data_IF_589882827227
#
_entry.id   IF_589882827227
#
_cell.length_a   1.000
_cell.length_b   1.000
_cell.length_c   1.000
_cell.angle_alpha   90.00
_cell.angle_beta   90.00
_cell.angle_gamma   90.00
#
_symmetry.space_group_name_H-M   'P 1'
#
loop_
_entity.id
_entity.type
_entity.pdbx_description
1 polymer ?
#
# COMPACT_ATOMS: atom_id res chain seq x y z
N UNK A 1 53.12 46.09 -25.40
CA UNK A 1 52.92 46.07 -26.54
C UNK A 1 51.51 44.70 -26.59
N UNK A 2 52.35 43.90 -26.15
CA UNK A 2 51.67 42.46 -25.80
C UNK A 2 49.94 42.72 -25.38
N UNK A 3 49.88 43.43 -24.31
CA UNK A 3 48.51 43.70 -23.35
C UNK A 3 47.80 44.42 -24.02
N UNK A 4 48.32 45.51 -25.04
CA UNK A 4 47.24 46.25 -26.06
C UNK A 4 46.66 45.41 -26.96
N UNK A 5 47.46 44.37 -27.67
CA UNK A 5 47.33 43.94 -28.52
C UNK A 5 46.04 43.02 -27.99
N UNK A 6 46.38 42.16 -27.00
CA UNK A 6 45.48 41.22 -26.42
C UNK A 6 43.95 41.82 -26.27
N UNK A 7 43.99 43.36 -25.50
CA UNK A 7 42.66 43.97 -25.29
C UNK A 7 42.04 44.40 -27.14
N UNK A 8 42.57 44.86 -27.86
CA UNK A 8 41.96 44.58 -28.94
C UNK A 8 41.42 43.74 -29.50
N UNK A 9 41.82 42.70 -29.60
CA UNK A 9 41.56 41.17 -29.80
C UNK A 9 40.27 40.87 -29.01
N UNK A 10 40.55 40.86 -27.75
CA UNK A 10 39.10 40.43 -26.65
C UNK A 10 37.93 41.98 -27.20
N UNK A 11 38.05 43.01 -27.78
CA UNK A 11 37.54 43.85 -27.63
C UNK A 11 36.33 43.69 -29.27
N UNK A 12 37.47 43.46 -30.67
CA UNK A 12 36.99 42.55 -31.62
C UNK A 12 35.97 41.21 -31.33
N UNK A 13 36.47 40.51 -30.81
CA UNK A 13 35.68 39.14 -29.89
C UNK A 13 34.14 39.83 -29.79
N UNK A 14 34.05 40.46 -28.98
CA UNK A 14 33.13 40.85 -28.42
C UNK A 14 31.88 41.46 -28.87
N UNK A 15 32.50 42.47 -30.26
CA UNK A 15 31.84 42.84 -31.06
C UNK A 15 31.52 41.51 -32.18
N UNK A 16 32.19 40.81 -32.47
CA UNK A 16 32.02 39.76 -33.59
C UNK A 16 30.77 38.41 -32.77
N UNK A 17 30.90 38.25 -31.70
CA UNK A 17 29.98 37.77 -30.91
C UNK A 17 28.29 38.17 -30.95
N UNK A 18 28.23 39.60 -30.51
CA UNK A 18 27.31 40.64 -30.88
C UNK A 18 26.57 40.57 -31.92
N UNK A 19 27.70 40.53 -32.88
CA UNK A 19 27.15 40.74 -34.60
C UNK A 19 26.60 39.51 -34.76
N UNK A 20 26.97 38.35 -34.58
CA UNK A 20 26.61 37.00 -34.42
C UNK A 20 24.57 37.52 -33.98
N UNK A 21 24.93 37.29 -32.79
CA UNK A 21 23.28 37.40 -32.41
C UNK A 21 22.63 37.87 -33.23
N UNK A 22 22.89 39.09 -33.44
CA UNK A 22 21.76 40.53 -34.58
C UNK A 22 21.99 39.80 -35.47
N UNK A 23 22.76 39.40 -36.32
CA UNK A 23 22.87 38.51 -37.68
C UNK A 23 21.54 37.76 -37.45
N UNK A 24 21.34 36.43 -36.64
CA UNK A 24 20.88 35.68 -36.77
C UNK A 24 19.15 35.92 -35.94
N UNK A 25 19.27 36.88 -35.22
CA UNK A 25 17.94 37.21 -35.10
C UNK A 25 17.08 38.26 -36.22
N UNK A 26 17.71 38.74 -37.46
CA UNK A 26 17.54 39.47 -38.34
C UNK A 26 17.47 40.67 -37.87
N UNK A 27 17.98 41.65 -36.72
CA UNK A 27 17.88 42.90 -36.28
C UNK A 27 18.38 43.49 -36.86
N UNK A 28 18.08 44.36 -37.75
CA UNK A 28 18.85 45.80 -38.54
C UNK A 28 19.82 46.40 -38.02
N UNK A 29 20.17 46.09 -36.57
CA UNK A 29 21.15 46.50 -35.68
C UNK A 29 22.53 45.98 -36.45
N UNK A 30 22.57 44.89 -36.90
CA UNK A 30 23.68 44.08 -37.56
C UNK A 30 24.53 44.88 -38.34
N UNK A 31 23.78 45.68 -38.79
CA UNK A 31 24.21 46.91 -40.46
C UNK A 31 24.64 47.64 -39.61
N UNK A 32 24.75 48.50 -38.35
CA UNK A 32 25.25 49.20 -37.85
C UNK A 32 26.28 49.61 -37.16
N UNK A 33 26.41 47.53 -36.81
CA UNK A 33 27.93 46.90 -35.72
C UNK A 33 28.96 46.90 -37.27
N UNK A 34 28.61 46.50 -38.79
CA UNK A 34 29.60 46.42 -40.00
C UNK A 34 29.92 47.79 -40.73
N UNK A 35 28.94 48.82 -40.04
CA UNK A 35 29.03 50.02 -40.50
C UNK A 35 30.02 51.08 -39.31
N UNK A 36 30.34 50.64 -37.64
CA UNK A 36 31.13 50.74 -37.18
C UNK A 36 32.56 50.48 -37.58
N UNK A 37 32.55 48.77 -37.86
CA UNK A 37 33.98 48.66 -38.61
C UNK A 37 34.87 48.45 -39.64
N UNK A 38 33.86 48.77 -40.80
CA UNK A 38 34.53 49.35 -42.34
C UNK A 38 34.06 50.56 -42.33
N UNK A 39 32.97 51.28 -41.64
CA UNK A 39 32.44 52.74 -42.26
C UNK A 39 34.01 53.88 -42.45
N UNK A 40 33.88 54.52 -42.96
CA UNK A 40 34.75 55.41 -43.02
C UNK A 40 34.94 56.46 -41.63
N UNK A 41 33.93 56.38 -40.99
CA UNK A 41 33.06 57.52 -39.72
C UNK A 41 33.31 56.66 -38.50
N UNK A 42 32.82 55.63 -38.37
CA UNK A 42 32.58 54.62 -37.17
C UNK A 42 34.06 53.83 -37.18
N UNK A 43 35.33 53.74 -37.99
CA UNK A 43 36.24 52.24 -37.74
C UNK A 43 37.52 53.42 -37.02
N UNK A 44 37.48 54.16 -38.16
CA UNK A 44 38.39 55.82 -37.88
C UNK A 44 38.43 56.42 -36.23
N UNK A 45 36.88 56.55 -35.72
CA UNK A 45 37.07 57.11 -34.82
C UNK A 45 36.83 56.04 -33.31
N UNK A 46 36.53 55.10 -32.96
CA UNK A 46 36.62 54.52 -32.71
C UNK A 46 37.82 53.15 -32.15
N UNK A 47 38.58 53.51 -33.48
CA UNK A 47 40.32 53.25 -33.01
C UNK A 47 41.13 53.71 -33.14
N UNK A 48 40.94 55.06 -33.23
CA UNK A 48 41.58 56.38 -32.82
C UNK A 48 41.39 56.33 -31.30
N UNK A 49 40.48 56.41 -30.72
CA UNK A 49 39.76 56.24 -29.59
C UNK A 49 40.52 55.51 -28.66
N UNK A 50 40.58 54.58 -28.69
CA UNK A 50 41.12 53.32 -28.20
C UNK A 50 42.49 53.02 -28.24
N UNK A 51 43.48 53.72 -29.65
CA UNK A 51 44.75 54.14 -29.58
C UNK A 51 44.76 55.29 -29.26
N UNK A 52 44.25 56.24 -28.65
CA UNK A 52 44.75 57.55 -27.78
C UNK A 52 44.36 57.00 -26.36
N UNK A 53 43.77 56.03 -25.78
CA UNK A 53 43.47 55.72 -24.68
C UNK A 53 44.72 55.07 -23.81
N UNK A 54 45.19 53.60 -24.85
CA UNK A 54 46.23 53.28 -24.97
C UNK A 54 47.46 53.61 -25.13
N UNK A 55 47.57 55.35 -25.40
CA UNK A 55 48.78 55.85 -25.63
C UNK A 55 50.06 55.40 -27.29
N UNK A 56 49.27 54.95 -27.94
CA UNK A 56 49.95 54.31 -29.00
C UNK A 56 50.20 55.18 -30.29
N UNK A 57 51.08 55.91 -30.07
CA UNK A 57 51.27 56.98 -31.19
C UNK A 57 52.26 56.01 -31.94
N UNK A 58 53.08 54.88 -32.65
CA UNK A 58 53.77 54.59 -33.13
C UNK A 58 53.21 54.09 -34.53
N UNK A 59 53.53 54.21 -35.88
CA UNK A 59 52.42 53.89 -36.93
C UNK A 59 52.23 52.99 -37.16
N UNK A 60 53.12 51.60 -36.73
CA UNK A 60 53.57 50.28 -37.04
C UNK A 60 52.79 49.45 -35.86
N UNK A 61 52.51 50.13 -34.52
CA UNK A 61 51.90 49.60 -33.23
C UNK A 61 50.45 49.78 -33.84
N UNK A 62 50.11 50.81 -34.67
CA UNK A 62 48.64 51.03 -34.54
C UNK A 62 47.91 49.89 -36.12
N UNK A 63 49.15 49.64 -36.72
CA UNK A 63 48.49 49.10 -37.86
C UNK A 63 48.52 47.28 -36.94
N UNK A 64 49.40 46.96 -36.45
CA UNK A 64 49.18 45.77 -35.81
C UNK A 64 47.80 45.42 -34.36
N UNK A 65 47.59 46.94 -33.71
CA UNK A 65 46.30 46.47 -33.06
C UNK A 65 45.36 46.39 -33.90
N UNK A 66 45.08 46.97 -35.15
CA UNK A 66 43.74 47.24 -35.59
C UNK A 66 43.62 45.99 -36.61
N UNK A 67 44.53 45.24 -37.20
CA UNK A 67 44.55 44.10 -37.63
C UNK A 67 44.34 42.68 -36.72
N UNK A 68 44.53 43.11 -35.14
CA UNK A 68 44.34 42.18 -34.50
C UNK A 68 43.08 42.15 -33.36
N UNK A 69 42.33 43.91 -33.55
CA UNK A 69 40.90 43.62 -33.74
C UNK A 69 39.93 43.25 -34.73
N UNK A 70 40.40 43.18 -35.83
CA UNK A 70 39.79 43.18 -37.09
C UNK A 70 39.33 40.97 -37.07
N UNK A 71 40.91 40.80 -36.70
CA UNK A 71 41.41 39.31 -36.44
C UNK A 71 39.71 38.90 -35.18
N UNK A 72 40.29 39.54 -34.35
CA UNK A 72 39.22 38.97 -33.04
C UNK A 72 38.02 38.80 -33.55
N UNK A 73 37.41 39.82 -34.21
CA UNK A 73 35.96 39.73 -35.01
C UNK A 73 35.71 38.85 -35.61
N UNK A 74 36.47 38.79 -36.64
CA UNK A 74 36.00 37.50 -37.86
C UNK A 74 36.52 35.95 -36.74
N UNK A 75 37.81 35.77 -36.25
CA UNK A 75 37.34 34.42 -35.01
C UNK A 75 36.04 34.10 -34.39
N UNK A 76 35.92 35.20 -34.12
CA UNK A 76 34.67 35.35 -32.62
C UNK A 76 33.46 34.80 -33.65
N UNK A 77 33.04 35.81 -34.45
CA UNK A 77 31.95 35.59 -35.46
C UNK A 77 32.14 34.54 -35.88
N UNK A 78 33.00 33.96 -36.27
CA UNK A 78 33.04 32.35 -37.16
C UNK A 78 32.99 30.85 -36.33
N UNK A 79 33.64 31.56 -34.78
CA UNK A 79 33.24 31.07 -33.54
C UNK A 79 31.62 30.45 -33.41
N UNK A 80 31.55 31.70 -32.91
CA UNK A 80 29.81 32.01 -32.52
C UNK A 80 28.63 31.28 -33.84
N UNK A 81 29.19 31.56 -34.62
CA UNK A 81 28.19 30.97 -36.21
C UNK A 81 28.30 29.42 -35.58
N UNK A 82 29.12 29.12 -35.80
CA UNK A 82 29.23 27.23 -35.54
C UNK A 82 28.97 26.93 -34.70
N UNK A 83 29.12 27.53 -32.97
CA UNK A 83 27.95 27.28 -32.30
C UNK A 83 26.90 27.30 -32.65
N UNK A 84 26.63 28.56 -32.53
CA UNK A 84 24.76 28.68 -33.23
C UNK A 84 24.36 27.60 -34.27
N UNK A 85 24.58 27.20 -35.13
CA UNK A 85 24.34 26.09 -36.07
C UNK A 85 24.46 24.79 -35.49
N UNK A 86 25.35 24.51 -35.02
CA UNK A 86 25.15 23.15 -34.31
C UNK A 86 23.87 23.46 -33.18
N UNK A 87 23.63 24.60 -32.10
CA UNK A 87 22.48 24.85 -31.44
C UNK A 87 21.03 24.52 -32.43
N UNK A 88 20.96 25.07 -33.65
CA UNK A 88 19.70 24.67 -34.43
C UNK A 88 19.68 23.69 -34.72
N UNK A 89 21.04 22.76 -35.18
CA UNK A 89 20.23 21.29 -35.62
C UNK A 89 20.00 20.65 -34.54
N UNK A 90 20.16 20.63 -33.30
CA UNK A 90 19.82 20.16 -32.23
C UNK A 90 18.13 19.96 -32.10
N UNK A 91 17.16 20.27 -33.03
CA UNK A 91 15.80 19.71 -33.04
C UNK A 91 15.65 18.31 -32.29
N UNK A 92 15.78 18.45 -30.97
CA UNK A 92 14.55 17.62 -30.20
C UNK A 92 13.32 18.20 -30.05
N UNK A 93 12.35 17.18 -30.56
CA UNK A 93 10.50 17.73 -30.31
C UNK A 93 10.22 17.54 -28.52
N UNK A 94 11.53 17.78 -27.63
CA UNK A 94 10.72 17.63 -26.19
C UNK A 94 10.93 19.26 -25.71
N UNK A 95 9.08 19.00 -25.48
CA UNK A 95 8.54 20.27 -24.82
C UNK A 95 9.56 20.52 -23.51
N UNK A 96 10.96 21.43 -23.27
CA UNK A 96 11.33 22.02 -22.61
C UNK A 96 12.02 23.40 -23.14
N UNK A 97 11.73 24.28 -22.64
CA UNK A 97 11.91 25.34 -22.87
C UNK A 97 13.42 25.66 -22.61
N UNK A 98 14.40 25.91 -24.09
CA UNK A 98 15.74 26.18 -23.87
C UNK A 98 16.48 27.63 -23.67
N UNK A 99 17.11 27.76 -23.68
CA UNK A 99 17.70 29.05 -23.24
C UNK A 99 17.78 29.51 -25.17
N UNK A 100 18.38 28.99 -25.54
CA UNK A 100 17.97 29.42 -26.97
C UNK A 100 16.69 30.17 -27.78
N UNK A 101 15.27 29.63 -26.82
CA UNK A 101 14.25 30.21 -27.39
C UNK A 101 13.82 31.36 -26.54
N UNK A 102 14.90 31.89 -25.52
CA UNK A 102 14.79 32.79 -24.85
C UNK A 102 15.76 33.82 -25.22
N UNK A 103 16.67 33.49 -26.18
CA UNK A 103 18.01 34.46 -26.78
C UNK A 103 17.68 35.04 -28.37
N UNK A 104 16.63 33.75 -28.34
CA UNK A 104 15.95 34.16 -30.16
C UNK A 104 14.65 34.58 -30.14
N UNK A 105 13.96 35.19 -28.97
CA UNK A 105 13.05 36.21 -28.32
C UNK A 105 11.69 35.24 -29.11
N UNK A 106 11.60 34.34 -29.42
CA UNK A 106 10.43 33.57 -30.22
C UNK A 106 9.22 33.84 -29.08
N UNK A 107 8.61 34.36 -29.15
CA UNK A 107 7.52 34.87 -28.45
C UNK A 107 6.07 34.04 -28.61
N UNK A 108 6.76 33.48 -29.47
CA UNK A 108 4.94 32.37 -30.01
C UNK A 108 5.03 31.08 -29.39
N UNK A 109 6.23 30.90 -29.48
CA UNK A 109 6.29 29.47 -28.81
C UNK A 109 6.52 28.93 -27.29
N UNK A 110 6.77 30.04 -26.43
CA UNK A 110 6.36 30.31 -24.94
C UNK A 110 5.01 30.66 -24.66
N UNK A 111 4.44 31.60 -25.74
CA UNK A 111 2.89 31.64 -25.49
C UNK A 111 2.18 30.27 -25.83
N UNK A 112 2.57 29.31 -26.80
CA UNK A 112 1.74 28.47 -27.18
C UNK A 112 2.05 27.25 -26.00
N UNK A 113 2.64 27.37 -25.17
CA UNK A 113 3.60 25.74 -24.09
C UNK A 113 2.57 26.44 -23.10
N UNK A 114 2.51 28.14 -23.13
CA UNK A 114 1.68 28.66 -21.51
C UNK A 114 0.09 27.99 -21.98
N UNK A 115 -0.04 27.99 -23.03
CA UNK A 115 -1.54 28.57 -23.85
C UNK A 115 -2.20 26.65 -23.44
N UNK A 116 -1.04 25.97 -23.89
CA UNK A 116 -1.48 24.42 -23.87
C UNK A 116 -1.51 24.23 -22.39
N UNK A 117 -0.56 24.67 -21.58
CA UNK A 117 -0.68 24.18 -19.73
C UNK A 117 -1.64 24.44 -19.26
N UNK A 118 -2.45 25.95 -19.85
CA UNK A 118 -3.76 26.60 -19.22
C UNK A 118 -4.99 25.51 -19.55
N UNK A 119 -4.78 24.89 -21.17
CA UNK A 119 -5.55 24.37 -21.14
C UNK A 119 -5.99 22.52 -20.71
N UNK A 120 -4.83 22.47 -20.29
CA UNK A 120 -5.03 20.80 -19.59
C UNK A 120 -5.49 21.06 -18.23
N UNK A 121 -4.89 22.41 -17.38
CA UNK A 121 -5.37 22.82 -16.26
C UNK A 121 -6.72 22.70 -15.99
N UNK A 122 -7.11 23.76 -17.27
CA UNK A 122 -9.14 23.93 -17.24
C UNK A 122 -9.77 22.82 -17.48
N UNK A 123 -9.08 21.66 -18.18
CA UNK A 123 -9.70 20.45 -18.97
C UNK A 123 -10.06 19.65 -17.41
N UNK A 124 -8.86 19.54 -16.54
CA UNK A 124 -8.72 18.47 -15.11
C UNK A 124 -8.99 19.45 -14.15
N UNK A 125 -9.38 20.25 -13.78
CA UNK A 125 -10.16 21.12 -12.87
C UNK A 125 -11.03 20.30 -12.61
N UNK A 126 -12.18 20.71 -13.55
CA UNK A 126 -13.95 20.35 -13.40
C UNK A 126 -14.10 19.45 -12.48
N UNK A 127 -13.27 18.11 -13.48
CA UNK A 127 -12.92 17.09 -13.23
C UNK A 127 -13.03 15.90 -11.94
N UNK A 128 -11.86 17.20 -11.74
CA UNK A 128 -11.12 17.25 -9.67
C UNK A 128 -12.39 17.48 -8.81
N UNK A 129 -13.09 18.63 -9.40
CA UNK A 129 -14.11 18.98 -8.32
C UNK A 129 -15.63 18.19 -8.58
N UNK A 130 -15.63 17.53 -9.71
CA UNK A 130 -16.63 16.92 -9.48
C UNK A 130 -16.76 15.71 -9.21
N UNK A 131 -15.31 15.37 -8.81
CA UNK A 131 -14.93 14.17 -8.07
C UNK A 131 -15.31 14.19 -6.65
N UNK A 132 -14.52 15.26 -6.18
CA UNK A 132 -14.68 15.86 -4.57
C UNK A 132 -16.34 15.83 -3.67
N UNK A 133 -16.93 16.74 -5.14
CA UNK A 133 -18.08 16.91 -4.61
C UNK A 133 -18.94 14.95 -4.90
N UNK A 134 -18.97 14.19 -5.89
CA UNK A 134 -19.19 13.05 -5.78
C UNK A 134 -18.74 12.61 -4.39
N UNK A 135 -17.51 12.78 -3.69
CA UNK A 135 -16.67 11.71 -2.63
C UNK A 135 -17.75 12.62 -1.02
N UNK A 136 -17.67 14.00 -1.49
CA UNK A 136 -18.27 14.66 -0.29
C UNK A 136 -19.69 14.32 -0.14
N UNK A 137 -20.59 14.24 -0.93
CA UNK A 137 -21.82 13.38 -1.56
C UNK A 137 -22.03 11.86 -0.57
N UNK A 138 -20.82 11.23 -1.39
CA UNK A 138 -21.01 9.74 -0.99
C UNK A 138 -21.08 9.84 0.78
N UNK A 139 -19.93 10.25 0.71
CA UNK A 139 -19.58 10.34 2.63
C UNK A 139 -20.35 11.12 3.26
N UNK A 140 -21.15 12.10 3.18
CA UNK A 140 -22.61 12.37 3.80
C UNK A 140 -23.46 11.56 3.95
N UNK A 141 -23.94 11.13 2.78
CA UNK A 141 -24.76 9.90 2.38
C UNK A 141 -24.63 8.31 3.61
N UNK A 142 -23.34 8.22 3.65
CA UNK A 142 -22.88 6.88 4.61
C UNK A 142 -22.79 7.67 5.75
N UNK A 143 -22.47 9.36 6.52
CA UNK A 143 -22.62 9.06 7.58
C UNK A 143 -24.09 9.26 8.45
N UNK A 144 -25.07 9.72 7.25
CA UNK A 144 -26.49 9.88 7.81
C UNK A 144 -27.20 8.32 7.95
N UNK A 145 -26.97 7.67 6.69
CA UNK A 145 -27.25 6.39 6.84
C UNK A 145 -26.32 5.45 8.40
N UNK A 146 -25.14 5.82 8.72
CA UNK A 146 -24.98 5.50 10.15
C UNK A 146 -25.53 6.03 10.97
N UNK A 147 -25.89 7.31 11.47
CA UNK A 147 -26.80 7.81 12.11
C UNK A 147 -28.09 7.31 12.34
N UNK A 148 -28.76 6.89 11.02
CA UNK A 148 -30.10 6.01 10.80
C UNK A 148 -29.41 4.75 11.87
N UNK A 149 -29.10 4.02 11.36
CA UNK A 149 -28.58 2.60 11.85
C UNK A 149 -28.16 2.73 13.09
N UNK A 150 -27.57 3.47 13.89
CA UNK A 150 -27.47 3.99 15.09
C UNK A 150 -29.05 4.24 16.17
N UNK A 151 -29.52 4.59 15.45
CA UNK A 151 -31.12 5.36 16.13
C UNK A 151 -31.49 4.12 15.81
N UNK A 152 -31.79 3.26 14.57
CA UNK A 152 -32.75 1.96 14.44
C UNK A 152 -32.03 1.12 15.91
N UNK A 153 -30.54 0.78 15.84
CA UNK A 153 -29.96 -0.23 16.98
C UNK A 153 -30.52 0.07 18.56
N UNK A 154 -30.73 2.00 18.61
CA UNK A 154 -30.94 1.83 19.54
C UNK A 154 -32.67 1.92 19.99
N UNK A 155 -33.71 1.73 18.89
CA UNK A 155 -34.90 1.66 19.15
C UNK A 155 -35.07 0.14 19.59
N UNK A 156 -34.19 -0.55 18.33
CA UNK A 156 -34.21 -1.98 19.17
C UNK A 156 -33.82 -2.58 20.77
N UNK A 157 -32.72 -1.75 20.53
CA UNK A 157 -32.24 -2.01 22.33
C UNK A 157 -33.12 -1.86 23.31
N UNK A 158 -34.31 -0.74 23.33
CA UNK A 158 -35.34 -0.11 24.40
C UNK A 158 -36.47 -1.50 23.91
N UNK A 159 -36.90 -1.50 22.92
CA UNK A 159 -37.45 -2.77 22.57
C UNK A 159 -37.22 -4.26 23.18
N UNK A 160 -35.65 -4.73 22.93
CA UNK A 160 -34.99 -5.58 24.02
C UNK A 160 -35.07 -5.87 25.60
N UNK A 161 -35.00 -4.41 26.22
CA UNK A 161 -35.34 -4.60 27.63
C UNK A 161 -35.69 -5.22 28.37
N UNK A 162 -36.76 -6.33 27.77
CA UNK A 162 -37.58 -6.91 28.82
C UNK A 162 -36.90 -8.37 28.13
N UNK A 163 -36.33 -8.71 27.15
CA UNK A 163 -35.98 -9.96 26.26
C UNK A 163 -35.10 -10.77 27.12
N UNK A 164 -34.93 -11.13 27.52
CA UNK A 164 -33.89 -12.61 27.66
C UNK A 164 -32.52 -12.56 26.91
N UNK A 165 -31.40 -11.84 27.53
CA UNK A 165 -30.06 -11.85 26.83
C UNK A 165 -28.89 -12.40 27.24
N UNK A 166 -28.00 -13.39 26.77
CA UNK A 166 -26.76 -13.70 26.51
C UNK A 166 -26.19 -12.86 26.19
N UNK A 167 -24.96 -12.61 27.27
CA UNK A 167 -23.64 -12.18 27.00
C UNK A 167 -22.83 -13.13 26.54
N UNK A 168 -22.26 -12.77 25.37
CA UNK A 168 -20.80 -13.28 24.64
C UNK A 168 -19.79 -12.45 24.74
N UNK A 169 -18.64 -13.25 24.36
CA UNK A 169 -17.63 -12.33 24.24
C UNK A 169 -17.24 -11.06 23.68
N UNK A 170 -16.18 -10.12 24.27
CA UNK A 170 -16.01 -8.51 23.87
C UNK A 170 -17.22 -7.82 24.14
N UNK A 171 -18.19 -8.07 25.08
CA UNK A 171 -19.15 -6.97 25.65
C UNK A 171 -20.09 -7.14 24.50
N UNK A 172 -20.16 -8.05 23.79
CA UNK A 172 -21.55 -8.37 23.00
C UNK A 172 -22.98 -9.38 23.29
N UNK A 173 -23.85 -8.79 23.17
CA UNK A 173 -25.27 -9.73 23.93
C UNK A 173 -26.01 -9.97 23.04
N UNK A 174 -26.81 -11.02 23.11
CA UNK A 174 -27.69 -11.51 21.55
C UNK A 174 -28.97 -12.02 22.69
N UNK A 175 -30.56 -11.59 21.99
CA UNK A 175 -31.34 -12.12 22.42
C UNK A 175 -32.16 -13.51 22.36
N UNK A 176 -32.58 -13.68 23.37
CA UNK A 176 -33.07 -15.17 23.05
C UNK A 176 -34.14 -15.27 22.35
N UNK A 177 -34.32 -15.92 21.51
CA UNK A 177 -35.38 -15.97 20.95
C UNK A 177 -36.23 -17.57 20.95
N UNK A 178 -37.49 -17.62 20.15
CA UNK A 178 -38.06 -19.06 20.25
C UNK A 178 -36.88 -20.31 20.01
N UNK A 179 -36.69 -20.12 18.54
CA UNK A 179 -36.10 -20.76 18.04
C UNK A 179 -34.85 -21.58 18.44
N UNK A 180 -34.13 -20.91 19.33
CA UNK A 180 -33.01 -20.85 19.96
C UNK A 180 -33.58 -21.60 21.33
N UNK A 181 -34.65 -21.50 21.93
CA UNK A 181 -34.78 -21.56 23.42
C UNK A 181 -35.39 -23.34 22.42
N UNK A 182 -36.08 -23.58 21.46
CA UNK A 182 -36.86 -25.41 20.80
C UNK A 182 -35.11 -25.60 20.50
N UNK A 183 -34.04 -24.73 20.17
CA UNK A 183 -33.05 -26.10 19.66
C UNK A 183 -32.25 -26.30 20.62
N UNK A 184 -31.74 -26.02 22.32
CA UNK A 184 -30.83 -25.93 22.69
C UNK A 184 -31.45 -27.81 23.52
N UNK A 185 -32.08 -28.19 23.87
CA UNK A 185 -31.89 -29.69 24.16
C UNK A 185 -31.33 -30.25 23.52
N UNK A 186 -31.42 -30.17 22.11
CA UNK A 186 -30.80 -31.04 21.10
C UNK A 186 -29.01 -30.51 21.02
N UNK A 187 -28.58 -29.08 21.18
CA UNK A 187 -27.04 -28.22 21.34
C UNK A 187 -27.15 -29.54 22.17
N UNK A 188 -27.67 -29.06 23.72
CA UNK A 188 -26.72 -29.43 25.11
C UNK A 188 -26.49 -31.34 24.91
N UNK A 189 -27.32 -32.05 24.49
CA UNK A 189 -27.24 -33.06 23.92
C UNK A 189 -26.12 -33.89 22.94
N UNK A 190 -26.00 -32.92 22.08
CA UNK A 190 -24.49 -33.17 20.78
C UNK A 190 -23.26 -32.63 21.58
N UNK A 191 -23.42 -31.44 22.18
CA UNK A 191 -22.36 -30.78 22.94
C UNK A 191 -22.00 -31.73 24.06
N UNK A 192 -22.76 -32.30 24.61
CA UNK A 192 -22.30 -32.99 25.61
C UNK A 192 -21.62 -34.50 25.58
N UNK A 193 -22.03 -35.03 24.51
CA UNK A 193 -21.62 -36.45 23.59
C UNK A 193 -20.17 -35.76 22.82
N UNK A 194 -19.67 -34.35 22.36
CA UNK A 194 -18.83 -34.65 21.43
C UNK A 194 -17.63 -34.00 22.37
N UNK A 195 -18.28 -33.90 23.73
CA UNK A 195 -17.07 -33.25 24.96
C UNK A 195 -16.96 -34.62 25.49
N UNK A 196 -17.58 -35.79 25.97
CA UNK A 196 -17.24 -37.38 26.37
C UNK A 196 -16.17 -38.03 25.29
N UNK A 197 -16.69 -37.57 24.00
CA UNK A 197 -15.60 -38.28 22.85
C UNK A 197 -14.25 -37.86 23.08
N UNK A 198 -14.08 -36.56 22.47
CA UNK A 198 -13.45 -35.89 22.91
C UNK A 198 -12.06 -36.39 24.47
N UNK A 199 -12.90 -36.34 25.76
CA UNK A 199 -12.49 -36.49 26.44
C UNK A 199 -12.24 -37.80 26.73
N UNK A 200 -12.56 -39.12 26.19
CA UNK A 200 -12.43 -40.07 26.46
C UNK A 200 -11.18 -40.74 25.62
N UNK A 201 -11.07 -40.02 24.86
CA UNK A 201 -10.08 -39.92 23.36
C UNK A 201 -8.56 -39.19 23.47
N UNK A 202 -8.77 -38.33 24.34
CA UNK A 202 -7.97 -37.40 25.47
C UNK A 202 -7.01 -38.52 26.33
N UNK A 203 -8.23 -39.04 27.64
CA UNK A 203 -7.31 -39.85 28.17
C UNK A 203 -6.65 -41.42 27.44
N UNK A 204 -7.18 -41.80 26.63
CA UNK A 204 -7.21 -42.96 25.92
C UNK A 204 -5.11 -42.67 25.24
N UNK A 205 -5.61 -41.35 24.66
CA UNK A 205 -3.78 -40.67 24.10
C UNK A 205 -3.03 -40.36 24.88
N UNK A 206 -3.32 -39.67 25.98
CA UNK A 206 -2.56 -39.37 27.12
C UNK A 206 -1.62 -40.85 28.09
N UNK A 207 -2.64 -42.44 27.37
CA UNK A 207 -1.67 -43.41 28.18
C UNK A 207 -0.09 -43.61 27.26
N UNK A 208 -0.41 -43.40 26.11
CA UNK A 208 1.06 -43.50 25.19
C UNK A 208 2.33 -42.71 26.27
N UNK A 209 3.41 -43.46 26.20
CA UNK A 209 4.57 -43.28 26.66
C UNK A 209 5.48 -41.89 26.35
N UNK A 210 5.79 -42.15 24.80
CA UNK A 210 6.41 -41.10 24.02
C UNK A 210 5.21 -40.85 22.81
N UNK A 211 5.40 -39.69 22.14
CA UNK A 211 4.38 -39.07 20.85
C UNK A 211 5.41 -38.94 19.97
N UNK A 212 4.99 -38.95 18.39
CA UNK A 212 5.29 -38.13 17.21
C UNK A 212 4.81 -37.16 16.97
N UNK A 213 4.97 -36.12 16.14
CA UNK A 213 4.21 -35.28 15.22
C UNK A 213 2.75 -35.74 14.79
N UNK A 214 3.28 -36.82 14.03
CA UNK A 214 2.49 -37.58 13.51
C UNK A 214 0.95 -38.17 14.39
N UNK A 215 1.36 -38.63 15.38
CA UNK A 215 0.47 -38.74 16.76
C UNK A 215 -0.21 -37.38 16.90
N UNK A 216 0.02 -36.81 17.27
CA UNK A 216 -0.36 -35.54 17.80
C UNK A 216 -0.67 -34.92 16.65
N UNK A 217 -1.11 -34.69 15.23
CA UNK A 217 -1.56 -33.97 14.17
C UNK A 217 -2.88 -35.34 14.16
N UNK A 218 -2.56 -36.31 14.80
CA UNK A 218 -3.55 -37.30 14.37
C UNK A 218 -4.66 -37.24 15.81
N UNK A 219 -4.37 -36.89 16.84
CA UNK A 219 -5.21 -36.65 18.18
C UNK A 219 -5.74 -35.16 17.33
N UNK A 220 -5.34 -34.05 17.08
CA UNK A 220 -6.26 -32.72 16.52
C UNK A 220 -7.16 -33.57 15.80
N UNK A 221 -7.15 -34.04 14.73
CA UNK A 221 -7.54 -34.38 13.70
C UNK A 221 -8.89 -35.09 14.01
N UNK A 222 -8.79 -36.35 15.30
CA UNK A 222 -9.81 -37.15 15.57
C UNK A 222 -10.58 -36.00 16.38
N UNK A 223 -9.95 -35.12 17.27
CA UNK A 223 -10.85 -33.84 18.24
C UNK A 223 -11.54 -33.22 16.71
N UNK A 224 -11.31 -32.78 15.61
CA UNK A 224 -11.93 -32.33 14.84
C UNK A 224 -13.10 -32.79 14.45
N UNK A 225 -12.89 -34.73 14.03
CA UNK A 225 -13.47 -35.14 13.31
C UNK A 225 -14.89 -35.56 14.69
N UNK A 226 -14.85 -35.57 15.80
CA UNK A 226 -15.99 -35.95 16.48
C UNK A 226 -16.61 -34.77 16.93
N UNK A 227 -16.06 -33.14 16.63
CA UNK A 227 -16.34 -32.16 16.59
C UNK A 227 -17.69 -31.99 15.15
N UNK A 228 -17.01 -32.54 14.29
CA UNK A 228 -17.94 -32.59 13.40
C UNK A 228 -18.79 -33.55 13.08
N UNK A 229 -18.75 -34.42 13.65
CA UNK A 229 -19.46 -35.30 13.54
C UNK A 229 -20.68 -35.27 14.64
N UNK A 230 -20.71 -34.69 15.64
CA UNK A 230 -21.62 -34.18 16.89
C UNK A 230 -22.45 -33.32 16.96
N UNK A 231 -21.44 -32.39 16.35
CA UNK A 231 -22.21 -31.09 16.17
C UNK A 231 -22.98 -30.43 14.93
N UNK A 232 -22.30 -31.02 14.44
CA UNK A 232 -22.79 -30.63 12.81
C UNK A 232 -22.84 -32.08 11.53
N UNK A 233 -23.06 -33.05 12.28
CA UNK A 233 -23.63 -34.55 11.63
C UNK A 233 -23.11 -35.08 10.32
N UNK A 234 -21.24 -34.46 10.63
CA UNK A 234 -20.39 -35.76 9.46
C UNK A 234 -19.98 -35.02 8.49
N UNK A 235 -20.93 -35.45 7.83
CA UNK A 235 -21.44 -35.89 6.41
C UNK A 235 -21.49 -34.13 5.87
N UNK A 236 -20.98 -33.18 6.36
CA UNK A 236 -21.84 -32.10 5.88
C UNK A 236 -20.51 -30.85 5.16
N UNK A 237 -20.34 -30.81 3.79
CA UNK A 237 -19.41 -29.78 3.01
C UNK A 237 -19.60 -28.38 3.14
N UNK A 238 -20.48 -28.28 4.02
CA UNK A 238 -20.76 -26.80 4.66
C UNK A 238 -19.94 -26.37 5.57
N UNK A 239 -18.93 -27.26 6.47
CA UNK A 239 -18.58 -26.93 7.76
C UNK A 239 -16.81 -27.22 7.56
N UNK A 240 -16.08 -26.49 8.32
CA UNK A 240 -14.54 -26.91 8.11
C UNK A 240 -13.93 -26.90 9.48
N UNK A 241 -13.51 -27.73 10.04
CA UNK A 241 -13.40 -27.30 11.09
C UNK A 241 -11.52 -27.60 11.03
N UNK A 242 -10.82 -26.60 11.95
CA UNK A 242 -9.20 -26.94 11.23
C UNK A 242 -8.35 -25.94 12.79
N UNK A 243 -7.09 -27.01 12.53
CA UNK A 243 -6.36 -25.94 13.63
C UNK A 243 -5.21 -25.62 13.13
N UNK A 244 -4.26 -24.49 13.34
CA UNK A 244 -3.39 -24.07 12.77
C UNK A 244 -2.45 -23.85 13.54
N UNK A 245 -0.83 -23.66 13.30
CA UNK A 245 0.06 -23.37 13.72
C UNK A 245 0.35 -22.30 13.25
N UNK A 246 1.60 -21.51 14.50
CA UNK A 246 2.28 -20.48 14.09
C UNK A 246 3.66 -20.29 13.72
N UNK A 247 4.13 -20.51 12.20
CA UNK A 247 5.37 -20.29 12.28
C UNK A 247 6.49 -18.97 11.81
N UNK A 248 7.42 -19.13 13.00
CA UNK A 248 8.09 -18.09 13.45
C UNK A 248 9.11 -17.48 12.08
N UNK A 249 8.99 -18.51 11.09
CA UNK A 249 9.83 -17.87 10.15
C UNK A 249 8.76 -17.04 9.40
N UNK A 250 8.18 -17.40 8.96
CA UNK A 250 6.91 -16.94 7.63
C UNK A 250 5.93 -15.67 8.91
N UNK A 251 5.77 -15.67 9.84
CA UNK A 251 4.97 -14.64 10.99
C UNK A 251 3.35 -15.22 10.86
N UNK A 252 3.24 -16.11 10.44
CA UNK A 252 1.64 -16.47 9.94
C UNK A 252 1.20 -17.83 10.68
N UNK A 253 -0.14 -17.90 11.29
CA UNK A 253 -0.60 -19.35 11.40
C UNK A 253 -0.94 -19.78 10.33
N UNK A 254 -0.24 -20.93 9.48
CA UNK A 254 -0.40 -22.04 8.90
C UNK A 254 -1.16 -23.59 9.19
N UNK A 255 -1.73 -24.52 8.52
CA UNK A 255 -2.17 -25.68 8.57
C UNK A 255 -1.39 -26.32 8.94
N UNK A 256 -2.55 -26.90 10.44
CA UNK A 256 -1.59 -27.73 11.21
C UNK A 256 -2.52 -29.34 10.35
N UNK A 257 -3.95 -29.19 10.48
CA UNK A 257 -4.90 -30.15 9.88
C UNK A 257 -6.11 -29.14 9.74
N UNK A 258 -7.13 -29.83 8.61
CA UNK A 258 -8.04 -29.25 8.25
C UNK A 258 -9.02 -30.56 8.16
N UNK A 259 -10.13 -30.52 8.44
CA UNK A 259 -11.07 -31.24 7.89
C UNK A 259 -12.86 -30.57 7.43
N UNK A 260 -13.36 -30.95 5.89
CA UNK A 260 -14.58 -30.71 5.72
C UNK A 260 -15.27 -32.18 5.42
N UNK A 261 -16.48 -31.78 6.42
CA UNK A 261 -17.15 -32.68 6.56
C UNK A 261 -16.36 -33.85 7.75
N UNK A 262 -16.58 -34.99 6.72
CA UNK A 262 -15.48 -35.95 7.22
C UNK A 262 -14.25 -36.39 6.45
N UNK A 263 -13.85 -35.43 5.53
CA UNK A 263 -12.89 -35.71 4.72
C UNK A 263 -11.75 -34.56 5.15
N UNK A 264 -10.25 -35.11 5.15
CA UNK A 264 -9.12 -34.41 5.13
C UNK A 264 -8.86 -33.31 4.21
N UNK A 265 -8.58 -32.20 4.57
CA UNK A 265 -7.84 -31.43 3.46
C UNK A 265 -6.57 -31.36 2.88
N UNK A 266 -6.59 -31.70 2.17
CA UNK A 266 -4.99 -31.90 1.48
C UNK A 266 -4.59 -30.37 1.24
N UNK A 267 -5.73 -29.39 0.47
CA UNK A 267 -5.44 -28.18 0.08
C UNK A 267 -4.61 -27.30 1.14
N UNK A 268 -3.40 -26.28 1.27
CA UNK A 268 -3.37 -25.02 2.01
C UNK A 268 -4.37 -24.21 2.32
N UNK A 269 -4.31 -24.05 3.53
CA UNK A 269 -5.40 -22.62 3.87
C UNK A 269 -4.68 -21.41 4.15
N UNK A 270 -5.14 -20.76 3.99
CA UNK A 270 -4.77 -19.11 3.94
C UNK A 270 -4.36 -18.76 4.73
N UNK A 271 -2.95 -18.58 5.22
CA UNK A 271 -2.18 -17.86 5.96
C UNK A 271 -2.73 -16.60 6.75
N UNK A 272 -3.01 -16.77 7.89
CA UNK A 272 -3.23 -15.31 8.88
C UNK A 272 -1.86 -14.97 9.59
N UNK A 273 -2.11 -13.78 9.86
CA UNK A 273 -1.17 -13.18 10.84
C UNK A 273 -1.65 -12.71 12.24
N UNK A 274 -0.42 -12.54 12.88
CA UNK A 274 -1.14 -12.82 14.49
C UNK A 274 -2.12 -11.38 14.63
N UNK A 275 -1.03 -10.15 14.72
CA UNK A 275 -1.80 -8.65 14.33
C UNK A 275 -2.91 -8.44 13.39
N UNK A 276 -3.59 -7.57 14.24
CA UNK A 276 -4.77 -7.16 13.50
C UNK A 276 -5.63 -8.15 13.23
N UNK A 277 -5.99 -8.88 14.14
CA UNK A 277 -6.77 -10.12 13.78
C UNK A 277 -7.75 -11.07 14.80
N UNK A 278 -8.66 -11.58 14.39
CA UNK A 278 -9.76 -12.33 15.20
C UNK A 278 -8.84 -13.41 15.93
N UNK A 279 -7.95 -14.24 15.66
CA UNK A 279 -6.72 -14.76 16.98
C UNK A 279 -5.96 -13.89 17.37
N UNK A 280 -5.53 -12.80 17.30
CA UNK A 280 -4.93 -12.11 18.73
C UNK A 280 -6.37 -11.60 19.35
N UNK A 281 -7.59 -11.17 18.97
CA UNK A 281 -8.61 -10.87 19.74
C UNK A 281 -9.06 -11.75 20.80
N UNK A 282 -8.95 -13.29 20.10
CA UNK A 282 -9.31 -14.26 21.04
C UNK A 282 -8.31 -14.57 21.90
N UNK A 283 -6.78 -14.72 21.72
CA UNK A 283 -5.91 -14.25 22.92
C UNK A 283 -6.24 -13.40 24.14
N UNK A 284 -6.46 -12.10 23.60
CA UNK A 284 -6.76 -11.07 24.38
C UNK A 284 -7.62 -10.79 25.46
N UNK A 285 -9.32 -11.58 25.12
CA UNK A 285 -10.00 -12.02 25.57
C UNK A 285 -10.29 -13.52 26.34
N UNK A 286 -9.36 -14.62 25.61
CA UNK A 286 -9.21 -15.71 25.84
C UNK A 286 -10.49 -16.63 26.56
N UNK A 287 -11.31 -16.20 25.35
CA UNK A 287 -12.49 -16.71 24.59
C UNK A 287 -12.93 -17.03 23.01
N UNK A 288 -13.17 -17.52 22.09
CA UNK A 288 -13.73 -18.01 21.08
C UNK A 288 -14.20 -16.95 20.77
N UNK A 289 -14.35 -16.27 19.62
CA UNK A 289 -14.80 -15.20 18.92
C UNK A 289 -15.91 -15.74 17.71
N UNK A 290 -16.70 -15.07 17.52
CA UNK A 290 -17.60 -15.29 16.32
C UNK A 290 -17.24 -14.59 15.02
N UNK A 291 -16.88 -14.61 13.75
CA UNK A 291 -16.59 -12.54 12.83
C UNK A 291 -17.83 -12.13 12.97
N UNK A 292 -19.22 -13.06 12.38
CA UNK A 292 -20.17 -12.34 12.52
C UNK A 292 -21.03 -11.33 13.70
N UNK A 293 -19.98 -11.37 14.69
CA UNK A 293 -20.69 -10.46 15.98
C UNK A 293 -19.05 -9.88 16.05
N UNK A 294 -17.87 -10.00 15.65
CA UNK A 294 -16.59 -9.41 16.11
C UNK A 294 -15.72 -8.89 14.76
N UNK A 295 -16.51 -8.54 13.38
CA UNK A 295 -16.60 -8.09 12.19
C UNK A 295 -15.26 -7.25 12.53
N UNK A 296 -14.59 -6.30 13.18
CA UNK A 296 -14.01 -5.17 13.26
C UNK A 296 -12.43 -5.85 13.39
N UNK A 297 -12.17 -6.89 13.80
CA UNK A 297 -11.13 -8.28 13.68
C UNK A 297 -10.84 -8.98 12.61
N UNK A 298 -11.66 -8.88 11.62
CA UNK A 298 -11.73 -9.48 10.73
C UNK A 298 -10.69 -9.48 10.12
N UNK A 299 -9.31 -10.82 9.42
CA UNK A 299 -8.98 -10.58 8.51
C UNK A 299 -9.14 -10.93 7.44
N UNK A 300 -8.73 -9.59 6.46
CA UNK A 300 -9.17 -9.28 5.08
C UNK A 300 -8.62 -9.92 3.97
N UNK A 301 -8.95 -11.67 4.11
CA UNK A 301 -8.59 -12.97 3.28
C UNK A 301 -9.50 -12.75 1.94
N UNK A 302 -9.06 -13.55 0.74
CA UNK A 302 -10.23 -13.12 -0.15
C UNK A 302 -11.11 -14.88 -0.19
N UNK A 303 -10.98 -15.15 0.87
CA UNK A 303 -11.64 -16.86 0.99
C UNK A 303 -13.47 -16.13 1.66
N UNK A 304 -14.24 -14.85 1.55
CA UNK A 304 -15.26 -14.54 2.01
C UNK A 304 -16.57 -15.18 1.45
N UNK A 305 -16.41 -15.65 -0.27
CA UNK A 305 -16.79 -16.07 -0.53
C UNK A 305 -17.27 -17.38 -0.33
N UNK A 306 -16.65 -18.15 -0.24
CA UNK A 306 -16.91 -19.51 0.41
C UNK A 306 -17.43 -19.60 1.77
N UNK A 307 -16.57 -19.19 2.60
CA UNK A 307 -16.44 -19.42 3.87
C UNK A 307 -17.60 -18.17 4.84
N UNK A 308 -18.66 -18.16 5.04
CA UNK A 308 -19.26 -16.90 4.85
C UNK A 308 -19.09 -16.14 6.48
N UNK A 309 -19.51 -17.18 7.47
CA UNK A 309 -18.84 -17.24 9.15
C UNK A 309 -18.14 -18.19 9.59
N UNK A 310 -17.10 -17.49 10.84
CA UNK A 310 -16.39 -18.37 11.67
C UNK A 310 -16.56 -18.79 12.79
N UNK A 311 -16.28 -19.50 13.67
CA UNK A 311 -15.27 -18.82 15.31
C UNK A 311 -14.13 -19.75 15.41
N UNK A 312 -13.17 -18.67 15.53
CA UNK A 312 -12.13 -19.56 16.23
C UNK A 312 -11.55 -18.88 17.25
N UNK A 313 -10.42 -19.76 17.99
CA UNK A 313 -10.06 -19.90 19.18
C UNK A 313 -8.33 -20.31 19.55
N UNK A 314 -8.21 -19.07 20.39
CA UNK A 314 -6.61 -19.49 20.29
C UNK A 314 -6.01 -19.89 22.05
N UNK A 315 -5.35 -21.09 22.11
CA UNK A 315 -5.05 -21.94 23.20
C UNK A 315 -4.01 -20.86 23.71
N UNK A 316 -4.37 -20.43 25.14
CA UNK A 316 -3.38 -19.27 25.35
C UNK A 316 -2.92 -19.27 26.47
N UNK A 317 -2.66 -20.75 27.09
CA UNK A 317 -1.96 -21.37 27.74
C UNK A 317 -0.49 -22.03 27.02
N UNK A 318 -0.70 -22.04 25.39
CA UNK A 318 0.71 -22.52 24.42
C UNK A 318 1.15 -21.27 24.04
N UNK A 319 2.29 -21.35 24.33
CA UNK A 319 2.75 -20.05 24.14
C UNK A 319 4.56 -20.02 23.60
N UNK A 320 4.73 -19.25 22.63
CA UNK A 320 6.56 -19.22 22.30
C UNK A 320 6.48 -17.72 21.78
N UNK A 321 7.41 -17.21 22.93
CA UNK A 321 8.04 -15.42 22.94
C UNK A 321 6.55 -14.81 22.88
N UNK A 322 5.70 -14.85 23.96
CA UNK A 322 4.29 -14.77 24.13
C UNK A 322 3.33 -14.31 22.89
N UNK A 323 3.82 -14.71 21.75
CA UNK A 323 2.38 -15.45 20.92
C UNK A 323 2.24 -16.99 20.77
N UNK A 324 1.13 -17.08 21.07
CA UNK A 324 0.24 -18.14 21.24
C UNK A 324 0.82 -18.80 20.01
N UNK A 325 0.58 -20.31 19.94
CA UNK A 325 1.46 -20.88 18.50
C UNK A 325 0.58 -21.91 18.20
N UNK A 326 -0.83 -22.31 18.85
CA UNK A 326 -1.71 -23.10 18.37
C UNK A 326 -3.09 -21.99 18.79
N UNK A 327 -3.85 -22.89 17.39
CA UNK A 327 -5.44 -21.94 17.34
C UNK A 327 -6.12 -23.55 16.81
N UNK A 328 -7.73 -23.09 16.97
CA UNK A 328 -8.73 -23.38 16.33
C UNK A 328 -9.44 -23.02 15.65
N UNK A 329 -10.49 -23.55 15.01
CA UNK A 329 -11.09 -23.05 14.13
C UNK A 329 -12.24 -23.63 13.43
N UNK A 330 -13.61 -23.25 13.52
CA UNK A 330 -14.65 -23.49 12.88
C UNK A 330 -15.41 -22.71 11.50
N UNK A 331 -15.30 -22.85 10.20
CA UNK A 331 -15.79 -22.20 8.96
C UNK A 331 -17.03 -22.86 8.81
N UNK A 332 -18.19 -22.09 8.62
CA UNK A 332 -19.28 -22.36 7.85
C UNK A 332 -19.35 -22.15 6.80
N UNK A 333 -20.10 -22.61 5.64
CA UNK A 333 -20.43 -21.84 4.33
C UNK A 333 -21.89 -21.02 4.19
N UNK A 334 -22.77 -21.41 5.56
CA UNK A 334 -24.38 -20.72 5.75
C UNK A 334 -24.05 -20.46 7.17
N UNK A 335 -24.10 -19.64 7.00
CA UNK A 335 -24.07 -18.24 7.98
C UNK A 335 -25.54 -18.34 8.72
N UNK A 336 -26.38 -18.06 8.07
CA UNK A 336 -27.75 -18.55 8.64
C UNK A 336 -28.11 -19.61 9.82
N UNK A 337 -27.68 -20.79 8.56
CA UNK A 337 -27.90 -21.95 9.32
C UNK A 337 -27.03 -22.54 10.49
N UNK A 338 -26.45 -22.00 10.66
CA UNK A 338 -25.39 -22.59 11.36
C UNK A 338 -24.97 -20.95 12.67
N UNK A 339 -26.05 -20.02 12.80
CA UNK A 339 -25.97 -18.85 13.75
C UNK A 339 -26.35 -19.26 14.74
N UNK A 340 -27.30 -19.97 15.49
CA UNK A 340 -27.74 -20.57 16.62
C UNK A 340 -26.93 -21.51 17.07
N UNK A 341 -26.23 -22.32 16.79
CA UNK A 341 -25.23 -23.43 16.78
C UNK A 341 -24.19 -22.75 17.34
N UNK A 342 -23.80 -21.50 16.57
CA UNK A 342 -22.31 -20.81 16.84
C UNK A 342 -22.40 -20.01 18.09
N UNK A 343 -23.96 -19.42 18.59
CA UNK A 343 -24.23 -18.55 19.34
C UNK A 343 -24.39 -19.40 20.66
N UNK A 344 -24.64 -20.63 20.67
CA UNK A 344 -24.74 -21.68 21.63
C UNK A 344 -23.46 -22.03 21.87
N UNK A 345 -22.55 -22.55 21.36
CA UNK A 345 -21.17 -22.84 21.61
C UNK A 345 -20.58 -21.95 22.24
N UNK A 346 -20.40 -20.69 21.67
CA UNK A 346 -19.83 -19.74 22.34
C UNK A 346 -20.07 -19.36 23.56
N UNK A 347 -21.83 -19.01 24.08
CA UNK A 347 -22.24 -19.27 25.38
C UNK A 347 -21.63 -20.32 26.07
N UNK A 348 -21.58 -21.39 25.54
CA UNK A 348 -21.18 -22.32 26.61
C UNK A 348 -19.81 -23.05 26.70
N UNK A 349 -18.87 -21.88 25.95
CA UNK A 349 -17.89 -21.83 26.19
C UNK A 349 -16.99 -23.25 25.11
N UNK A 350 -17.49 -24.03 24.50
CA UNK A 350 -16.61 -25.10 23.96
C UNK A 350 -15.35 -25.55 24.06
N UNK A 351 -14.47 -23.91 23.56
CA UNK A 351 -13.02 -23.64 23.59
C UNK A 351 -12.44 -24.20 25.20
N UNK A 352 -13.18 -24.00 26.43
CA UNK A 352 -12.63 -24.46 27.78
C UNK A 352 -12.50 -25.92 27.70
N UNK A 353 -13.60 -26.04 27.23
CA UNK A 353 -13.04 -28.07 27.25
C UNK A 353 -12.04 -28.33 26.65
N UNK A 354 -11.92 -28.23 25.33
CA UNK A 354 -10.42 -27.67 24.60
C UNK A 354 -9.30 -27.60 25.55
N UNK A 355 -9.11 -26.31 25.49
CA UNK A 355 -8.89 -25.96 26.32
C UNK A 355 -7.86 -26.84 27.80
N UNK A 356 -8.44 -27.49 28.36
CA UNK A 356 -8.56 -28.35 29.88
C UNK A 356 -7.85 -29.54 29.22
N UNK A 357 -8.03 -30.17 27.98
CA UNK A 357 -7.90 -31.34 27.29
C UNK A 357 -6.70 -31.11 26.37
N UNK A 358 -6.27 -29.89 25.69
CA UNK A 358 -5.08 -30.01 25.42
C UNK A 358 -3.31 -29.51 26.35
N UNK A 359 -4.14 -29.13 27.50
CA UNK A 359 -3.44 -28.55 28.80
C UNK A 359 -2.86 -30.21 29.14
N UNK A 360 -3.75 -30.70 29.29
CA UNK A 360 -3.66 -32.50 29.64
C UNK A 360 -2.45 -33.18 28.71
N UNK A 361 -2.46 -32.93 27.76
CA UNK A 361 -1.52 -33.60 26.67
C UNK A 361 -0.27 -32.36 26.81
N UNK A 362 -0.40 -31.49 27.13
CA UNK A 362 0.99 -30.55 26.90
C UNK A 362 1.96 -30.99 28.09
N UNK A 363 1.30 -30.94 28.93
CA UNK A 363 1.60 -31.30 30.56
C UNK A 363 2.53 -32.73 30.38
N UNK A 364 2.12 -33.63 29.73
CA UNK A 364 2.67 -35.08 29.92
C UNK A 364 3.50 -35.01 28.42
N UNK A 365 3.51 -34.44 27.26
CA UNK A 365 4.64 -34.31 26.39
C UNK A 365 5.08 -33.27 25.86
N UNK A 366 4.89 -32.40 26.43
CA UNK A 366 5.10 -31.14 26.14
C UNK A 366 5.08 -30.97 24.67
N UNK A 367 3.68 -29.98 23.92
CA UNK A 367 3.57 -30.24 22.41
C UNK A 367 4.30 -28.83 21.50
N UNK A 368 4.94 -28.01 22.23
CA UNK A 368 5.83 -27.44 21.97
C UNK A 368 7.20 -28.58 21.30
N UNK A 369 7.48 -28.80 22.52
CA UNK A 369 9.07 -30.07 21.72
C UNK A 369 8.59 -30.77 20.36
N UNK A 370 7.12 -31.35 20.44
CA UNK A 370 6.38 -32.05 19.60
C UNK A 370 6.44 -31.67 18.22
N UNK A 371 6.05 -30.37 18.52
CA UNK A 371 5.77 -29.83 16.83
C UNK A 371 6.42 -29.08 16.33
N UNK A 372 7.88 -28.15 16.71
CA UNK A 372 8.84 -27.67 16.50
C UNK A 372 9.86 -28.50 16.46
N UNK A 373 10.51 -29.31 17.26
CA UNK A 373 11.83 -30.27 17.25
C UNK A 373 11.61 -31.64 16.77
#
# INVERSE_FOLDING_TARGET
MLYATICFISIGAIIGFMFTLFLINFDGKWKLLLETLFGIGGSGLSIYTLCDFFMIYDQKLKFITTTSYIFGFFISTIVSLMVMCRLIKDKDDNDILRIRDILLGEKSYIKTYYKKRKSEIENKLPLLEERERKIEQAEKALENERKYLDTELDKLSQLGTKKLKFVLPDKKSIYLNKEFVDSLPSYISDLSKCISDIKDHTYMFSEKNIISKNDLTSYFLSVALFIAQDLFGGKSREVRIHFRLYNEQSQYYEKLIAIVGSEILSKDMTPIPFGNSMIQRSFECKRALIKSINSDFDYQSNNYTVWKDYMTYTFYNLKRNDVPYLTFGISVKNEVRFKTLFYFLNYFKIEQYLEEYVELIDEKFNIENVLYN
#
